data_IF_398744543724
#
_entry.id   IF_398744543724
#
_cell.length_a   1.000
_cell.length_b   1.000
_cell.length_c   1.000
_cell.angle_alpha   90.00
_cell.angle_beta   90.00
_cell.angle_gamma   90.00
#
_symmetry.space_group_name_H-M   'P 1'
#
loop_
_entity.id
_entity.type
_entity.pdbx_description
1 polymer ?
#
# COMPACT_ATOMS: atom_id res chain seq x y z
N UNK A 1 -19.65 1.85 -0.53
CA UNK A 1 -20.96 1.29 -0.17
C UNK A 1 -20.60 0.00 0.77
N UNK A 2 -20.10 -1.24 0.19
CA UNK A 2 -19.52 -2.13 0.26
C UNK A 2 -19.09 -2.31 2.28
N UNK A 3 -18.17 -1.09 2.37
CA UNK A 3 -17.71 -0.91 3.84
C UNK A 3 -18.55 -1.12 4.23
N UNK A 4 -19.47 0.05 4.32
CA UNK A 4 -20.30 0.79 5.28
C UNK A 4 -21.46 -0.63 5.65
N UNK A 5 -22.00 -1.33 4.40
CA UNK A 5 -22.74 -2.36 4.80
C UNK A 5 -22.17 -3.53 5.58
N UNK A 6 -20.82 -4.14 5.68
CA UNK A 6 -20.32 -5.03 6.12
C UNK A 6 -20.17 -4.28 7.29
N UNK A 7 -20.52 -3.72 8.02
CA UNK A 7 -20.43 -3.00 9.14
C UNK A 7 -19.01 -2.20 9.71
N UNK A 8 -18.32 -2.10 8.33
CA UNK A 8 -16.71 -1.65 8.72
C UNK A 8 -16.61 0.07 8.81
N UNK A 9 -16.77 0.25 10.29
CA UNK A 9 -17.39 2.11 10.46
C UNK A 9 -16.65 2.99 11.53
N UNK A 10 -15.19 2.08 11.88
CA UNK A 10 -14.43 2.56 12.43
C UNK A 10 -14.08 3.90 12.52
N UNK A 11 -13.52 4.70 13.22
CA UNK A 11 -13.29 6.28 12.81
C UNK A 11 -11.70 6.35 12.73
N UNK A 12 -11.21 7.13 11.78
CA UNK A 12 -10.11 7.25 11.24
C UNK A 12 -9.82 8.74 11.59
N UNK A 13 -8.65 8.93 12.04
CA UNK A 13 -7.89 10.46 11.63
C UNK A 13 -7.48 10.65 9.75
N UNK A 14 -7.78 11.51 9.29
CA UNK A 14 -6.97 11.82 8.24
C UNK A 14 -6.57 13.43 8.18
N UNK A 15 -5.85 14.04 7.10
CA UNK A 15 -5.70 15.52 7.23
C UNK A 15 -6.53 15.64 5.84
N UNK A 16 -7.39 16.89 6.47
CA UNK A 16 -7.55 17.74 5.08
C UNK A 16 -6.95 18.35 3.99
N UNK A 17 -7.45 18.04 2.78
CA UNK A 17 -6.23 18.36 1.63
C UNK A 17 -6.65 19.99 1.68
N UNK A 18 -7.25 20.72 2.20
CA UNK A 18 -8.09 22.28 1.49
C UNK A 18 -7.09 22.51 2.93
N UNK A 19 -7.66 22.24 4.06
CA UNK A 19 -7.24 23.07 5.85
C UNK A 19 -6.11 22.37 6.17
N UNK A 20 -5.33 21.21 5.94
CA UNK A 20 -4.67 20.61 6.12
C UNK A 20 -4.49 20.18 7.51
N UNK A 21 -5.80 20.50 8.34
CA UNK A 21 -6.04 20.14 9.80
C UNK A 21 -6.28 18.51 9.62
N UNK A 22 -6.40 17.71 11.24
CA UNK A 22 -6.68 16.56 11.06
C UNK A 22 -7.96 16.63 10.94
N UNK A 23 -8.42 15.81 10.63
CA UNK A 23 -10.61 15.74 10.98
C UNK A 23 -10.10 13.96 11.14
N UNK A 24 -11.53 13.49 11.61
CA UNK A 24 -12.09 12.37 12.13
C UNK A 24 -13.22 12.22 10.89
N UNK A 25 -13.00 10.69 10.43
CA UNK A 25 -13.95 10.05 9.52
C UNK A 25 -14.08 8.19 9.74
N UNK A 26 -15.13 8.15 9.26
CA UNK A 26 -15.34 6.43 9.39
C UNK A 26 -14.54 5.84 8.25
N UNK A 27 -13.63 5.38 8.68
CA UNK A 27 -13.16 4.40 7.51
C UNK A 27 -14.11 4.11 5.80
N UNK A 28 -14.91 3.87 6.11
CA UNK A 28 -15.91 3.53 4.54
C UNK A 28 -15.99 4.80 3.92
N UNK A 29 -15.88 5.64 3.72
CA UNK A 29 -15.92 7.19 3.41
C UNK A 29 -14.33 7.58 3.02
N UNK A 30 -13.36 6.87 3.26
CA UNK A 30 -12.44 7.78 3.11
C UNK A 30 -11.55 6.22 2.34
N UNK A 31 -11.77 4.91 2.67
CA UNK A 31 -11.08 3.63 1.95
C UNK A 31 -11.40 3.49 0.57
N UNK A 32 -10.38 2.96 -0.46
CA UNK A 32 -10.95 2.97 -1.80
C UNK A 32 -9.70 1.75 -2.40
N UNK A 33 -10.85 0.75 -2.82
CA UNK A 33 -9.98 -0.39 -3.69
C UNK A 33 -8.46 -0.02 -4.44
N UNK A 34 -8.63 1.46 -4.64
CA UNK A 34 -6.74 1.29 -5.13
C UNK A 34 -5.80 1.81 -3.72
N UNK A 35 -6.52 2.19 -2.66
CA UNK A 35 -5.69 2.36 -1.11
C UNK A 35 -5.24 0.86 -1.05
N UNK A 36 -6.71 0.04 -1.29
CA UNK A 36 -6.43 -1.93 -0.45
C UNK A 36 -5.44 -2.15 -1.17
N UNK A 37 -5.00 -1.80 -2.87
CA UNK A 37 -4.24 -2.64 -3.72
C UNK A 37 -2.80 -2.23 -3.10
N UNK A 38 -2.84 -0.94 -2.82
CA UNK A 38 -1.54 -0.24 -2.80
C UNK A 38 -1.07 -0.44 -1.51
N UNK A 39 -1.48 -0.77 -0.23
CA UNK A 39 -1.21 -1.37 0.84
C UNK A 39 -0.61 -3.20 0.79
N UNK A 40 -1.76 -3.39 -0.03
CA UNK A 40 -1.44 -4.99 -0.32
C UNK A 40 -0.48 -5.23 -0.72
N UNK A 41 0.30 -4.30 -1.85
CA UNK A 41 1.53 -4.76 -2.59
C UNK A 41 2.22 -4.55 -1.45
N UNK A 42 2.85 -3.45 -0.47
CA UNK A 42 3.41 -2.60 0.32
C UNK A 42 3.76 -3.84 1.31
N UNK A 43 2.49 -4.31 1.79
CA UNK A 43 2.77 -5.33 2.64
C UNK A 43 3.53 -6.91 1.93
N UNK A 44 3.17 -7.23 1.30
CA UNK A 44 3.32 -8.43 0.82
C UNK A 44 5.21 -8.33 0.51
N UNK A 45 5.26 -7.23 -0.55
CA UNK A 45 6.43 -6.57 -1.14
C UNK A 45 7.25 -7.00 0.32
N UNK A 46 7.28 -6.44 1.45
CA UNK A 46 8.04 -6.53 2.34
C UNK A 46 8.41 -8.27 2.79
N UNK A 47 7.23 -8.90 2.81
CA UNK A 47 7.07 -10.24 2.97
C UNK A 47 8.17 -10.71 1.58
N UNK A 48 7.70 -10.84 0.63
CA UNK A 48 8.06 -11.53 -0.67
C UNK A 48 8.67 -10.42 -1.70
N UNK A 49 9.70 -10.65 -1.17
CA UNK A 49 11.16 -9.76 -1.79
C UNK A 49 11.14 -10.19 -3.44
N UNK A 50 10.20 -10.62 -4.30
CA UNK A 50 10.14 -11.02 -5.53
C UNK A 50 9.22 -9.97 -6.32
N UNK A 51 10.04 -9.29 -7.07
CA UNK A 51 8.68 -8.47 -7.93
C UNK A 51 7.92 -9.11 -8.52
N UNK A 52 8.28 -10.41 -9.48
CA UNK A 52 7.81 -10.89 -10.25
C UNK A 52 6.29 -11.63 -9.64
N UNK A 53 6.59 -12.23 -8.63
CA UNK A 53 5.63 -12.65 -7.67
C UNK A 53 4.54 -11.92 -7.35
N UNK A 54 5.20 -10.26 -6.91
CA UNK A 54 4.13 -9.81 -6.32
C UNK A 54 3.65 -9.01 -7.54
N UNK A 55 4.18 -8.52 -8.25
CA UNK A 55 3.45 -8.83 -9.91
C UNK A 55 1.97 -9.20 -10.32
N UNK A 56 2.46 -10.45 -10.30
CA UNK A 56 1.55 -10.97 -10.80
C UNK A 56 -0.09 -11.43 -10.07
N UNK A 57 0.39 -11.74 -8.55
CA UNK A 57 -0.33 -11.28 -7.21
C UNK A 57 -1.62 -10.21 -7.58
N UNK A 58 -0.48 -9.15 -7.60
CA UNK A 58 -1.58 -8.02 -8.00
C UNK A 58 -2.35 -7.52 -9.22
N UNK A 59 -2.26 -8.40 -10.45
CA UNK A 59 -2.70 -8.18 -11.69
C UNK A 59 -1.91 -7.34 -12.03
N UNK A 60 -0.89 -7.04 -12.36
CA UNK A 60 0.37 -5.93 -12.94
C UNK A 60 0.86 -7.10 -14.27
N UNK A 61 0.80 -6.34 -15.23
CA UNK A 61 1.63 -6.96 -16.70
C UNK A 61 3.29 -6.78 -16.14
N UNK A 62 4.19 -7.78 -16.35
CA UNK A 62 5.58 -8.02 -16.87
C UNK A 62 5.90 -6.52 -17.12
N UNK A 63 7.01 -5.93 -16.20
CA UNK A 63 7.87 -4.72 -16.96
C UNK A 63 6.64 -3.59 -16.39
N UNK A 64 5.47 -3.74 -15.95
CA UNK A 64 5.00 -2.56 -15.65
C UNK A 64 5.00 -1.24 -14.81
N UNK A 65 5.50 -0.06 -15.60
CA UNK A 65 6.04 1.16 -14.86
C UNK A 65 4.97 1.50 -13.46
N UNK A 66 3.71 1.24 -13.56
CA UNK A 66 2.99 1.44 -12.74
C UNK A 66 3.23 0.78 -11.36
N UNK A 67 4.20 -0.65 -11.74
CA UNK A 67 4.15 -1.52 -10.19
C UNK A 67 5.48 -1.12 -9.78
N UNK A 68 6.99 -0.91 -10.61
CA UNK A 68 8.19 0.04 -10.69
C UNK A 68 7.99 1.22 -9.53
N UNK A 69 6.51 2.10 -9.66
CA UNK A 69 6.59 2.83 -8.11
C UNK A 69 7.07 2.39 -7.06
N UNK A 70 6.55 1.00 -6.70
CA UNK A 70 6.31 0.43 -5.42
C UNK A 70 7.59 -0.18 -4.94
N UNK A 71 8.70 -0.71 -6.11
CA UNK A 71 9.96 -0.92 -5.84
C UNK A 71 10.83 0.26 -5.52
N UNK A 72 10.58 1.07 -5.93
CA UNK A 72 11.50 2.97 -5.11
C UNK A 72 11.42 2.73 -3.56
N UNK A 73 11.04 1.78 -3.35
CA UNK A 73 10.82 2.18 -1.70
C UNK A 73 11.32 1.28 -0.85
N UNK A 74 12.47 0.40 -0.76
CA UNK A 74 12.47 -0.24 0.86
C UNK A 74 14.44 0.12 1.00
N UNK A 75 14.61 1.08 1.76
CA UNK A 75 15.95 2.08 1.65
C UNK A 75 16.41 0.65 2.92
N UNK A 76 15.74 0.03 3.45
CA UNK A 76 16.07 -1.17 4.22
C UNK A 76 16.70 -2.51 3.93
N UNK A 77 15.45 -2.54 2.60
CA UNK A 77 16.16 -4.02 1.54
C UNK A 77 17.48 -3.63 1.46
N UNK A 78 17.82 -2.97 0.79
CA UNK A 78 19.41 -1.97 0.22
C UNK A 78 19.88 -2.11 1.44
N UNK A 79 19.96 -1.92 2.61
CA UNK A 79 21.13 -2.14 3.94
C UNK A 79 21.13 -3.86 3.99
N UNK A 80 19.46 -4.27 4.20
CA UNK A 80 19.55 -6.00 4.58
C UNK A 80 20.79 -6.47 3.34
N UNK A 81 20.66 -6.77 2.44
CA UNK A 81 21.19 -7.30 0.79
C UNK A 81 22.98 -6.57 1.15
N UNK A 82 23.18 -5.52 1.21
CA UNK A 82 24.72 -4.96 1.72
C UNK A 82 25.21 -6.38 2.98
N UNK A 83 24.15 -5.93 4.55
CA UNK A 83 24.97 -6.53 5.44
C UNK A 83 24.83 -8.55 5.27
N UNK A 84 24.04 -8.86 3.75
CA UNK A 84 24.60 -10.54 3.41
C UNK A 84 26.10 -10.58 3.29
N UNK A 85 26.20 -9.31 2.20
CA UNK A 85 27.82 -9.39 1.89
C UNK A 85 28.76 -9.08 2.26
N UNK A 86 28.96 -8.79 4.10
CA UNK A 86 29.89 -8.68 4.78
C UNK A 86 29.98 -9.68 5.88
#
# INVERSE_FOLDING_TARGET
QALREAGISRVVTIIDQKTRLEVQKPIWEVASSHMARRSFIGNIYKQVKDPNLVGALSGHKEGSKAFARYRTIDDDMKKELIGMLE
#
